data_IF_373263260645
#
_entry.id   IF_373263260645
#
_cell.length_a   1.000
_cell.length_b   1.000
_cell.length_c   1.000
_cell.angle_alpha   90.00
_cell.angle_beta   90.00
_cell.angle_gamma   90.00
#
_symmetry.space_group_name_H-M   'P 1'
#
loop_
_entity.id
_entity.type
_entity.pdbx_description
1 polymer ?
#
# COMPACT_ATOMS: atom_id res chain seq x y z
N UNK A 1 45.56 -1.44 -22.63
CA UNK A 1 44.75 -0.14 -21.69
C UNK A 1 43.60 -0.73 -21.35
N UNK A 2 43.50 -0.47 -20.44
CA UNK A 2 42.41 -0.78 -19.20
C UNK A 2 40.77 -0.24 -19.18
N UNK A 3 40.00 -0.09 -19.81
CA UNK A 3 38.92 0.40 -19.93
C UNK A 3 37.76 -0.02 -18.79
N UNK A 4 37.75 0.92 -17.35
CA UNK A 4 37.34 0.30 -16.16
C UNK A 4 35.48 1.23 -16.47
N UNK A 5 34.35 -0.11 -16.56
CA UNK A 5 33.28 0.17 -16.28
C UNK A 5 33.18 1.16 -15.03
N UNK A 6 33.00 2.32 -14.96
CA UNK A 6 32.49 2.97 -14.25
C UNK A 6 31.18 3.02 -13.15
N UNK A 7 30.90 1.73 -12.41
CA UNK A 7 30.32 1.84 -11.54
C UNK A 7 29.87 2.98 -10.69
N UNK A 8 28.98 4.11 -11.17
CA UNK A 8 28.50 5.20 -10.12
C UNK A 8 27.44 4.81 -9.44
N UNK A 9 28.11 4.43 -8.63
CA UNK A 9 27.03 4.65 -7.04
C UNK A 9 26.42 5.73 -6.83
N UNK A 10 24.92 6.07 -7.27
CA UNK A 10 24.63 7.22 -6.64
C UNK A 10 24.52 7.54 -5.25
N UNK A 11 25.11 8.25 -4.40
CA UNK A 11 24.86 7.99 -2.99
C UNK A 11 23.92 9.28 -2.93
N UNK A 12 23.14 9.82 -3.77
CA UNK A 12 21.66 9.97 -3.64
C UNK A 12 20.87 9.43 -3.57
N UNK A 13 20.94 7.76 -3.75
CA UNK A 13 19.82 6.30 -3.59
C UNK A 13 20.24 5.95 -1.82
N UNK A 14 21.23 6.62 -1.48
CA UNK A 14 21.39 6.31 0.21
C UNK A 14 20.42 7.03 1.09
N UNK A 15 20.50 8.39 0.87
CA UNK A 15 19.31 9.17 1.32
C UNK A 15 17.81 9.38 1.20
N UNK A 16 17.48 8.33 0.07
CA UNK A 16 16.28 8.10 0.03
C UNK A 16 15.52 7.05 0.90
N UNK A 17 16.57 6.07 1.32
CA UNK A 17 16.11 5.22 1.70
C UNK A 17 15.40 5.47 4.01
N UNK A 18 15.95 7.25 3.55
CA UNK A 18 14.81 7.39 4.78
C UNK A 18 13.96 8.20 4.19
N UNK A 19 12.50 7.76 4.28
CA UNK A 19 10.81 8.42 4.11
C UNK A 19 10.88 9.84 4.15
N UNK A 20 11.41 10.79 3.90
CA UNK A 20 11.45 11.75 4.00
C UNK A 20 10.27 12.44 2.92
N UNK A 21 9.22 13.44 3.53
CA UNK A 21 8.34 14.41 2.18
C UNK A 21 8.77 14.47 1.22
N UNK A 22 10.72 15.02 0.70
CA UNK A 22 10.84 15.23 -0.25
C UNK A 22 10.55 13.84 -1.34
N UNK A 23 11.14 13.15 -0.68
CA UNK A 23 10.72 11.74 -1.74
C UNK A 23 9.30 11.91 -2.49
N UNK A 24 8.03 12.38 -1.83
CA UNK A 24 6.60 12.73 -2.14
C UNK A 24 6.84 13.35 -3.33
N UNK A 25 7.98 14.89 -2.90
CA UNK A 25 7.70 15.51 -4.37
C UNK A 25 8.75 15.27 -5.37
N UNK A 26 9.29 14.25 -5.09
CA UNK A 26 10.54 13.24 -6.41
C UNK A 26 9.94 12.52 -7.15
N UNK A 27 8.69 11.90 -6.60
CA UNK A 27 7.76 11.39 -6.96
C UNK A 27 6.80 11.48 -7.89
N UNK A 28 6.30 12.92 -7.40
CA UNK A 28 5.45 13.78 -8.61
C UNK A 28 6.16 14.73 -9.31
N UNK A 29 7.24 14.08 -9.79
CA UNK A 29 7.71 15.62 -10.96
C UNK A 29 8.32 14.92 -11.89
N UNK A 30 7.91 13.46 -12.04
CA UNK A 30 7.81 12.76 -13.55
C UNK A 30 6.56 12.86 -14.11
N UNK A 31 6.10 13.58 -14.96
CA UNK A 31 4.87 14.04 -15.64
C UNK A 31 5.53 13.73 -17.01
N UNK A 32 5.98 12.44 -17.19
CA UNK A 32 6.20 11.76 -18.56
C UNK A 32 4.98 12.38 -19.62
N UNK A 33 5.31 13.38 -20.76
CA UNK A 33 4.57 13.33 -21.82
C UNK A 33 4.01 12.36 -22.45
N UNK A 34 2.42 12.35 -22.39
CA UNK A 34 1.69 11.36 -23.23
C UNK A 34 1.93 11.70 -24.50
N UNK A 35 2.55 10.49 -25.48
CA UNK A 35 2.35 9.67 -26.32
C UNK A 35 1.12 10.18 -27.13
N UNK A 36 1.24 10.71 -28.35
CA UNK A 36 0.11 10.81 -28.66
C UNK A 36 -0.25 9.49 -29.80
N UNK A 37 -1.07 8.77 -29.54
CA UNK A 37 -1.90 7.62 -30.51
C UNK A 37 -2.57 8.03 -31.54
N UNK A 38 -1.35 8.30 -32.44
CA UNK A 38 -1.64 8.56 -34.04
C UNK A 38 -2.07 7.15 -34.74
N UNK A 39 -2.64 6.28 -34.46
CA UNK A 39 -2.87 5.01 -35.25
C UNK A 39 -4.57 5.06 -35.90
N UNK A 40 -4.70 6.30 -36.63
CA UNK A 40 -5.61 6.49 -38.20
C UNK A 40 -5.48 5.29 -38.63
N UNK A 41 -6.00 3.45 -38.86
CA UNK A 41 -6.81 2.93 -39.74
C UNK A 41 -7.88 2.57 -39.41
N UNK A 42 -8.88 3.09 -40.88
CA UNK A 42 -10.01 2.71 -41.01
C UNK A 42 -10.31 1.11 -41.37
N UNK A 43 -11.31 0.50 -40.97
CA UNK A 43 -11.85 -0.72 -40.91
C UNK A 43 -13.15 -0.63 -41.03
N UNK A 44 -13.52 -0.85 -41.45
CA UNK A 44 -15.55 -0.69 -41.60
C UNK A 44 -16.33 -2.11 -40.49
N UNK A 45 -17.19 -1.26 -40.16
CA UNK A 45 -18.18 -2.56 -39.23
C UNK A 45 -18.82 -3.09 -39.93
N UNK A 46 -18.62 -4.37 -38.93
CA UNK A 46 -19.55 -5.48 -39.32
C UNK A 46 -20.43 -5.44 -37.70
N UNK A 47 -21.42 -5.45 -37.22
CA UNK A 47 -22.27 -5.63 -35.87
C UNK A 47 -22.03 -7.52 -36.10
N UNK A 48 -21.47 -7.21 -34.57
CA UNK A 48 -22.63 -8.59 -33.60
C UNK A 48 -22.32 -8.03 -32.05
N UNK A 49 -23.30 -8.40 -31.61
CA UNK A 49 -23.98 -8.15 -30.02
C UNK A 49 -23.74 -8.65 -28.80
N UNK A 50 -23.38 -8.09 -27.95
CA UNK A 50 -23.39 -9.01 -27.22
C UNK A 50 -22.34 -8.25 -25.89
N UNK A 51 -22.67 -8.14 -24.51
CA UNK A 51 -21.57 -7.60 -23.23
C UNK A 51 -20.78 -6.78 -23.10
N UNK A 52 -21.80 -5.51 -22.85
CA UNK A 52 -20.78 -4.72 -22.35
C UNK A 52 -21.33 -4.77 -20.79
N UNK A 53 -20.17 -5.13 -20.09
CA UNK A 53 -20.28 -5.20 -18.69
C UNK A 53 -18.93 -4.43 -18.18
N UNK A 54 -19.03 -3.20 -17.55
CA UNK A 54 -17.70 -2.13 -16.91
C UNK A 54 -16.39 -3.10 -17.16
N UNK A 55 -15.64 -2.83 -17.61
CA UNK A 55 -14.43 -3.05 -17.13
C UNK A 55 -13.99 -1.09 -16.20
N UNK A 56 -14.08 -1.49 -14.87
CA UNK A 56 -13.47 -0.35 -14.44
C UNK A 56 -12.01 -0.06 -14.97
N UNK A 57 -11.85 1.08 -15.41
CA UNK A 57 -10.26 1.42 -15.69
C UNK A 57 -10.04 1.20 -14.16
N UNK A 58 -8.95 0.46 -14.26
CA UNK A 58 -8.03 -0.14 -13.42
C UNK A 58 -6.30 1.13 -13.71
N UNK A 59 -6.77 2.48 -13.20
CA UNK A 59 -5.68 3.56 -13.16
C UNK A 59 -4.41 2.54 -12.63
N UNK A 60 -3.83 2.47 -14.07
CA UNK A 60 -1.85 1.46 -13.61
C UNK A 60 -1.51 3.10 -13.62
N UNK A 61 -1.59 3.51 -12.03
CA UNK A 61 -0.49 4.47 -11.55
C UNK A 61 0.76 3.67 -10.38
N UNK A 62 1.88 3.27 -10.84
CA UNK A 62 2.62 2.83 -11.19
C UNK A 62 3.67 3.20 -9.71
N UNK A 63 2.52 4.02 -8.55
CA UNK A 63 3.45 4.26 -7.56
C UNK A 63 2.23 3.69 -6.46
N UNK A 64 2.82 3.45 -5.10
CA UNK A 64 1.73 2.92 -3.86
C UNK A 64 0.69 4.19 -3.45
N UNK A 65 -0.05 4.25 -3.06
CA UNK A 65 -0.78 5.69 -2.45
C UNK A 65 0.26 5.79 -1.08
N UNK A 66 0.13 7.22 -0.41
CA UNK A 66 0.76 7.37 0.37
C UNK A 66 0.19 7.80 1.59
N UNK A 67 0.26 6.92 3.08
CA UNK A 67 -0.30 7.33 4.03
C UNK A 67 0.19 8.46 4.87
N UNK A 68 0.31 9.50 5.25
CA UNK A 68 0.99 10.59 6.28
C UNK A 68 0.40 10.06 7.73
N UNK A 69 1.08 10.46 8.24
CA UNK A 69 1.22 10.08 10.25
C UNK A 69 1.43 11.70 10.52
N UNK A 70 0.62 12.66 11.13
CA UNK A 70 0.50 13.75 11.77
C UNK A 70 0.82 13.52 13.49
N UNK A 71 1.91 13.69 14.43
CA UNK A 71 2.36 13.93 15.52
C UNK A 71 2.25 15.29 15.69
N UNK A 72 2.03 16.06 15.49
CA UNK A 72 2.38 17.68 16.15
C UNK A 72 3.98 18.12 16.67
N UNK A 73 4.27 17.97 17.63
CA UNK A 73 5.33 18.40 17.74
C UNK A 73 6.47 17.35 17.21
N UNK A 74 8.01 17.97 17.16
CA UNK A 74 9.08 16.84 16.82
C UNK A 74 9.60 15.75 17.61
N UNK A 75 9.23 15.84 18.81
CA UNK A 75 9.80 14.86 19.84
C UNK A 75 9.19 13.30 19.83
N UNK A 76 7.85 13.05 18.71
CA UNK A 76 6.91 11.92 18.73
C UNK A 76 7.61 10.89 17.88
N UNK A 77 9.03 10.88 17.76
CA UNK A 77 9.88 9.54 16.96
C UNK A 77 8.88 8.24 17.34
N UNK A 78 8.98 7.56 18.75
CA UNK A 78 8.69 6.54 19.14
C UNK A 78 6.89 6.20 18.88
N UNK A 79 6.15 7.53 18.80
CA UNK A 79 5.11 7.57 18.57
C UNK A 79 4.30 6.85 17.36
N UNK A 80 5.55 7.37 16.23
CA UNK A 80 5.43 7.28 14.81
C UNK A 80 5.73 5.54 14.47
N UNK A 81 6.79 5.64 15.36
CA UNK A 81 7.42 4.20 14.99
C UNK A 81 6.08 2.82 15.39
N UNK A 82 5.54 3.02 17.05
CA UNK A 82 4.54 2.35 17.37
C UNK A 82 3.24 2.25 16.22
N UNK A 83 2.79 3.36 15.47
CA UNK A 83 1.85 3.59 14.99
C UNK A 83 1.39 2.92 14.02
N UNK A 84 3.20 3.44 13.12
CA UNK A 84 3.68 2.97 11.68
C UNK A 84 3.63 1.05 12.11
N UNK A 85 4.21 0.92 12.51
CA UNK A 85 3.91 -1.28 13.25
C UNK A 85 2.66 -1.51 12.76
N UNK A 86 1.93 -0.65 14.29
CA UNK A 86 0.11 -1.31 14.41
C UNK A 86 -0.01 -1.34 12.89
N UNK A 87 -0.36 -0.29 12.14
CA UNK A 87 -0.75 0.13 10.71
C UNK A 87 0.10 -0.70 9.33
N UNK A 88 1.38 -1.22 9.82
CA UNK A 88 1.35 -2.38 8.76
C UNK A 88 1.08 -3.71 9.00
N UNK A 89 0.68 -4.17 10.16
CA UNK A 89 -0.07 -5.31 10.54
C UNK A 89 -1.22 -4.98 10.14
N UNK A 90 -1.73 -3.99 9.92
CA UNK A 90 -3.30 -3.77 9.56
C UNK A 90 -3.36 -3.69 7.75
N UNK A 91 -2.39 -3.12 7.17
CA UNK A 91 -2.37 -2.89 5.91
C UNK A 91 -1.55 -3.65 4.66
N UNK A 92 -1.85 -3.59 3.88
CA UNK A 92 -0.72 -4.08 2.65
C UNK A 92 0.57 -3.44 2.57
N UNK A 93 1.77 -3.98 3.24
CA UNK A 93 2.67 -3.04 3.40
C UNK A 93 3.82 -2.66 1.60
N UNK A 94 3.05 -3.80 0.70
CA UNK A 94 3.35 -3.87 -0.43
C UNK A 94 2.55 -2.63 -1.20
N UNK A 95 1.38 -2.35 -0.74
CA UNK A 95 1.06 -1.80 -1.28
C UNK A 95 0.48 0.00 -0.96
N UNK A 96 1.32 0.08 -0.15
CA UNK A 96 1.34 1.47 0.39
C UNK A 96 2.59 2.09 1.38
N UNK A 97 2.96 3.08 1.01
CA UNK A 97 4.04 3.93 1.60
C UNK A 97 3.39 4.97 3.10
N UNK A 98 4.35 4.83 4.17
CA UNK A 98 3.82 5.81 5.35
C UNK A 98 4.77 6.59 5.74
N UNK A 99 4.48 7.78 5.89
CA UNK A 99 5.62 8.67 6.29
C UNK A 99 5.17 9.67 7.14
N UNK A 100 5.92 10.14 7.87
CA UNK A 100 5.81 11.60 9.11
C UNK A 100 5.43 12.88 8.31
N UNK A 101 4.20 13.47 8.60
CA UNK A 101 4.06 14.63 8.33
C UNK A 101 4.59 15.09 9.21
N UNK A 102 5.69 16.27 9.31
CA UNK A 102 5.80 17.41 10.11
C UNK A 102 5.24 18.71 10.09
N UNK A 103 5.37 19.43 11.25
CA UNK A 103 4.28 20.69 11.43
C UNK A 103 4.68 21.43 10.50
N UNK A 104 5.74 21.54 10.51
CA UNK A 104 6.44 23.06 9.26
C UNK A 104 6.34 22.33 7.47
N UNK A 105 5.75 21.31 7.24
CA UNK A 105 5.69 20.80 6.19
C UNK A 105 3.73 20.38 5.61
N UNK A 106 3.20 20.52 6.61
CA UNK A 106 1.65 20.86 6.35
C UNK A 106 1.20 21.68 5.58
N UNK A 107 2.01 23.13 5.63
CA UNK A 107 1.78 24.12 4.89
C UNK A 107 2.59 24.55 3.51
N UNK A 108 3.81 23.11 2.99
CA UNK A 108 5.00 22.99 2.47
C UNK A 108 3.35 21.87 1.22
N UNK A 109 3.55 22.42 0.05
CA UNK A 109 3.40 21.45 -1.51
C UNK A 109 4.10 20.23 -1.17
N UNK A 110 3.96 18.98 -1.86
CA UNK A 110 2.86 18.62 -2.57
C UNK A 110 2.08 17.65 -1.92
N UNK A 111 1.91 17.29 -0.62
CA UNK A 111 0.85 16.34 0.14
C UNK A 111 0.07 15.67 -0.12
N UNK A 112 -0.85 16.94 -0.25
CA UNK A 112 -2.32 16.86 -0.44
C UNK A 112 -2.68 16.40 -1.47
N UNK A 113 -2.16 16.45 -2.92
CA UNK A 113 -2.20 16.23 -3.64
C UNK A 113 -2.08 14.34 -4.26
N UNK A 114 -0.75 14.40 -3.03
CA UNK A 114 -0.50 12.47 -2.97
C UNK A 114 -0.44 11.64 -2.02
N UNK A 115 -1.55 12.25 -1.51
CA UNK A 115 -1.89 11.16 -0.34
C UNK A 115 -3.55 11.00 -0.14
N UNK A 116 -3.67 9.75 -0.09
CA UNK A 116 -4.55 8.79 -0.15
C UNK A 116 -5.43 8.78 1.94
N UNK A 117 -4.69 8.63 2.77
CA UNK A 117 -4.94 8.95 3.69
C UNK A 117 -3.89 9.88 4.78
N UNK A 118 -4.64 10.57 5.83
CA UNK A 118 -3.53 11.50 6.73
C UNK A 118 -4.31 10.94 8.01
N UNK A 119 -3.41 10.65 8.68
CA UNK A 119 -3.67 9.78 9.99
C UNK A 119 -3.40 11.02 10.91
N UNK A 120 -4.25 11.33 11.73
CA UNK A 120 -4.24 12.94 13.27
C UNK A 120 -3.52 11.99 14.56
N UNK A 121 -2.57 11.94 15.42
CA UNK A 121 -2.09 11.07 16.27
C UNK A 121 -1.81 12.17 17.24
N UNK A 122 -2.83 13.25 17.62
CA UNK A 122 -2.21 14.55 18.81
C UNK A 122 -3.03 15.18 19.50
N UNK A 123 -2.74 14.78 20.59
CA UNK A 123 -3.87 15.57 21.75
C UNK A 123 -3.86 16.98 21.94
N UNK A 124 -2.52 17.68 21.31
CA UNK A 124 -2.14 18.88 21.35
C UNK A 124 -3.19 19.65 20.46
N UNK A 125 -3.57 21.01 20.72
CA UNK A 125 -4.08 21.46 19.97
C UNK A 125 -3.52 21.89 18.83
N UNK A 126 -3.98 21.58 17.51
CA UNK A 126 -3.68 22.08 16.21
C UNK A 126 -3.72 23.49 15.97
N UNK A 127 -2.78 23.85 15.07
CA UNK A 127 -2.44 25.54 14.74
C UNK A 127 -3.41 25.65 13.46
N UNK A 128 -4.45 26.56 13.96
CA UNK A 128 -5.19 27.17 12.65
C UNK A 128 -4.88 27.16 10.81
N UNK A 129 -3.33 27.47 10.63
CA UNK A 129 -3.34 26.80 9.51
C UNK A 129 -3.29 25.84 9.12
N UNK A 130 -2.94 24.44 10.08
CA UNK A 130 -2.51 23.62 9.59
C UNK A 130 -3.98 22.58 9.56
N UNK A 131 -5.10 23.45 10.56
CA UNK A 131 -6.41 22.94 10.68
C UNK A 131 -7.05 23.71 9.28
N UNK A 132 -6.37 24.67 8.47
CA UNK A 132 -7.24 25.08 7.41
C UNK A 132 -6.93 24.08 6.52
N UNK A 133 -5.30 23.58 6.26
CA UNK A 133 -5.25 22.36 5.09
C UNK A 133 -5.68 20.92 5.54
N UNK A 134 -6.07 20.70 6.41
CA UNK A 134 -6.44 19.48 6.47
C UNK A 134 -8.37 19.56 6.44
N UNK A 135 -8.50 20.35 6.33
CA UNK A 135 -10.03 21.36 6.08
C UNK A 135 -9.57 20.98 4.24
N UNK A 136 -9.00 21.40 3.92
CA UNK A 136 -8.94 22.13 2.56
C UNK A 136 -8.56 20.10 1.81
N UNK A 137 -7.58 19.44 2.23
CA UNK A 137 -7.56 18.06 1.91
C UNK A 137 -8.78 17.25 2.00
N UNK A 138 -9.69 17.49 3.00
CA UNK A 138 -11.31 17.18 2.76
C UNK A 138 -11.82 17.59 2.00
N UNK A 139 -11.53 18.76 1.45
CA UNK A 139 -12.70 19.18 0.55
C UNK A 139 -12.24 18.78 -0.99
N UNK A 140 -10.90 18.06 -1.30
CA UNK A 140 -10.47 17.47 -2.54
C UNK A 140 -11.08 16.20 -2.52
N UNK A 141 -11.52 15.62 -1.73
CA UNK A 141 -11.73 14.41 -1.72
C UNK A 141 -10.97 13.21 -0.78
N UNK A 142 -9.99 13.88 -0.13
CA UNK A 142 -8.70 13.43 1.01
C UNK A 142 -9.76 12.64 2.10
N UNK A 143 -8.89 11.90 2.78
CA UNK A 143 -9.38 10.99 3.95
C UNK A 143 -8.84 11.15 5.24
N UNK A 144 -8.99 11.37 6.34
CA UNK A 144 -9.04 11.68 7.79
C UNK A 144 -9.21 11.22 8.76
N UNK A 145 -7.92 9.75 9.24
CA UNK A 145 -8.49 8.98 11.00
C UNK A 145 -7.59 10.27 11.86
N UNK A 146 -8.49 10.49 12.51
CA UNK A 146 -7.85 10.78 13.90
C UNK A 146 -7.84 10.15 15.22
N UNK A 147 -6.54 9.88 15.36
CA UNK A 147 -6.13 8.87 16.69
C UNK A 147 -6.03 9.67 17.94
N UNK A 148 -7.24 9.84 18.68
CA UNK A 148 -7.05 10.67 20.38
C UNK A 148 -6.69 12.10 19.71
N UNK A 149 -7.17 12.35 18.72
CA UNK A 149 -6.40 13.95 18.21
C UNK A 149 -7.08 14.89 18.58
N UNK A 150 -6.78 16.68 19.26
CA UNK A 150 -7.79 17.79 19.04
C UNK A 150 -8.81 17.96 17.96
N UNK A 151 -7.92 17.58 16.73
CA UNK A 151 -9.31 17.90 15.36
C UNK A 151 -10.12 17.50 15.11
N UNK A 152 -11.56 18.83 15.01
CA UNK A 152 -12.89 18.69 14.96
C UNK A 152 -13.32 19.52 13.86
N UNK A 153 -14.38 18.81 13.07
CA UNK A 153 -14.86 19.91 12.13
C UNK A 153 -16.38 19.92 12.56
N UNK A 154 -16.78 20.67 11.51
CA UNK A 154 -18.94 20.33 10.99
C UNK A 154 -19.54 20.23 12.76
N UNK A 155 -19.38 21.30 13.19
CA UNK A 155 -20.19 21.51 14.62
C UNK A 155 -19.67 20.19 15.64
N UNK A 156 -19.13 19.41 15.79
CA UNK A 156 -18.53 18.09 16.44
C UNK A 156 -17.51 19.40 18.04
N UNK A 157 -17.73 18.87 18.69
CA UNK A 157 -16.76 19.39 19.91
C UNK A 157 -16.49 17.93 20.71
N UNK A 158 -15.01 18.36 21.23
CA UNK A 158 -14.42 17.19 22.14
C UNK A 158 -14.70 17.67 23.62
N UNK A 159 -15.62 16.97 24.22
CA UNK A 159 -15.83 17.57 25.66
C UNK A 159 -14.79 16.47 26.78
N UNK A 160 -14.25 16.90 27.53
CA UNK A 160 -13.40 16.31 28.59
C UNK A 160 -13.93 15.64 29.73
N UNK A 161 -13.98 14.39 29.91
CA UNK A 161 -14.37 13.81 30.96
C UNK A 161 -13.45 13.28 31.85
N UNK A 162 -12.71 13.78 32.91
CA UNK A 162 -11.30 13.25 33.47
C UNK A 162 -11.63 12.15 34.40
N UNK A 163 -13.04 11.27 34.61
CA UNK A 163 -13.33 10.20 34.82
C UNK A 163 -13.12 8.80 33.76
N UNK A 164 -12.74 9.39 32.87
CA UNK A 164 -12.34 8.42 31.84
C UNK A 164 -10.95 8.16 31.05
N UNK A 165 -10.24 8.99 31.92
CA UNK A 165 -8.87 9.33 31.99
C UNK A 165 -8.14 8.34 32.23
N UNK A 166 -7.33 7.68 31.53
CA UNK A 166 -6.09 5.98 31.71
C UNK A 166 -7.21 5.31 32.36
N UNK A 167 -8.45 4.97 32.37
CA UNK A 167 -9.16 3.71 32.50
C UNK A 167 -9.67 2.98 31.04
N UNK A 168 -9.81 1.64 31.35
CA UNK A 168 -10.33 0.90 30.21
C UNK A 168 -11.47 0.96 30.55
N UNK A 169 -12.79 1.00 29.87
CA UNK A 169 -13.77 1.03 29.19
C UNK A 169 -14.46 0.19 28.09
N UNK A 170 -15.74 -0.59 28.56
CA UNK A 170 -16.19 -1.26 27.48
C UNK A 170 -16.89 -0.35 26.28
N UNK A 171 -16.54 -0.63 25.36
CA UNK A 171 -17.14 0.06 24.16
C UNK A 171 -17.77 -0.64 23.64
N UNK A 172 -18.98 -0.09 22.51
CA UNK A 172 -19.37 -0.91 21.86
C UNK A 172 -19.51 -0.49 20.32
N UNK A 173 -19.12 -1.23 19.06
CA UNK A 173 -19.17 -0.58 18.50
C UNK A 173 -19.82 -1.15 17.02
N UNK A 174 -20.73 -0.19 16.37
CA UNK A 174 -21.46 -0.95 15.21
C UNK A 174 -20.87 -0.75 13.73
N UNK A 175 -20.81 -1.90 13.09
CA UNK A 175 -20.71 -2.89 12.34
C UNK A 175 -20.97 -1.85 10.96
N UNK A 176 -20.34 -1.78 9.74
CA UNK A 176 -21.52 -1.07 8.74
C UNK A 176 -22.65 -2.39 8.59
N UNK A 177 -22.40 -3.59 8.80
CA UNK A 177 -23.39 -4.51 8.59
C UNK A 177 -24.63 -4.33 9.80
N UNK A 178 -24.65 -3.53 10.96
CA UNK A 178 -25.60 -3.29 11.53
C UNK A 178 -25.01 -4.34 12.68
N UNK A 179 -24.29 -5.36 12.94
CA UNK A 179 -23.91 -5.66 14.08
C UNK A 179 -22.65 -5.25 14.93
N UNK A 180 -22.92 -5.49 16.25
CA UNK A 180 -22.21 -4.74 17.59
C UNK A 180 -21.34 -5.97 18.00
N UNK A 181 -19.85 -5.05 17.94
CA UNK A 181 -19.12 -5.80 18.78
C UNK A 181 -18.74 -4.99 20.07
N UNK A 182 -18.50 -5.95 21.21
CA UNK A 182 -17.92 -5.48 22.22
C UNK A 182 -16.24 -5.85 22.79
N UNK A 183 -16.00 -4.67 23.15
CA UNK A 183 -14.61 -4.61 23.26
C UNK A 183 -13.94 -3.75 24.26
N UNK A 184 -13.03 -4.10 25.24
CA UNK A 184 -12.28 -3.29 25.88
C UNK A 184 -11.15 -3.13 25.72
N UNK A 185 -11.38 -1.14 25.89
CA UNK A 185 -10.40 -0.15 25.20
C UNK A 185 -9.89 0.90 26.31
N UNK A 186 -8.81 1.23 26.40
CA UNK A 186 -8.26 2.99 26.68
C UNK A 186 -8.72 3.61 25.91
N UNK A 187 -9.35 5.02 26.75
CA UNK A 187 -10.11 5.90 26.07
C UNK A 187 -9.00 7.20 26.55
N UNK A 188 -8.80 8.32 25.86
CA UNK A 188 -8.39 9.43 26.03
C UNK A 188 -8.39 10.64 27.02
N UNK A 189 -9.48 10.03 27.55
CA UNK A 189 -10.64 11.60 28.32
C UNK A 189 -11.05 12.29 28.09
N UNK A 190 -11.74 11.84 26.54
CA UNK A 190 -12.60 12.19 26.00
C UNK A 190 -13.62 12.08 24.99
N UNK A 191 -14.74 12.67 24.99
CA UNK A 191 -15.90 12.21 24.22
C UNK A 191 -16.65 13.16 23.03
N UNK A 192 -16.82 12.71 21.95
CA UNK A 192 -17.72 13.85 21.55
C UNK A 192 -18.84 14.23 21.46
N UNK A 193 -19.48 15.42 21.27
CA UNK A 193 -20.73 15.98 21.30
C UNK A 193 -21.16 16.34 20.07
N UNK A 194 -22.27 16.44 19.60
CA UNK A 194 -22.83 17.08 18.57
C UNK A 194 -23.62 18.53 18.95
N UNK A 195 -22.94 19.68 18.18
CA UNK A 195 -23.65 21.00 19.34
C UNK A 195 -24.79 21.23 18.55
N UNK A 196 -24.88 20.98 17.79
CA UNK A 196 -26.35 21.83 16.16
C UNK A 196 -26.69 20.41 15.85
N UNK A 197 -27.67 20.18 16.08
CA UNK A 197 -28.49 19.08 15.03
C UNK A 197 -29.21 19.82 13.99
N UNK A 198 -28.13 20.04 13.44
CA UNK A 198 -28.70 20.16 11.45
C UNK A 198 -29.21 18.91 10.92
N UNK A 199 -30.54 19.10 10.27
CA UNK A 199 -31.41 17.83 9.81
C UNK A 199 -30.80 17.61 8.33
N UNK A 200 -29.53 17.52 8.22
CA UNK A 200 -28.77 16.38 7.27
C UNK A 200 -27.62 15.84 8.39
N UNK A 201 -28.16 14.99 8.81
CA UNK A 201 -26.79 14.41 10.01
C UNK A 201 -25.41 13.85 8.75
N UNK A 202 -24.88 14.66 8.82
CA UNK A 202 -23.48 14.68 8.42
C UNK A 202 -22.00 13.44 9.26
N UNK A 203 -23.06 13.63 10.49
CA UNK A 203 -22.05 12.96 11.76
C UNK A 203 -22.78 11.62 11.63
N UNK A 204 -21.89 10.13 11.68
CA UNK A 204 -22.56 8.97 12.20
C UNK A 204 -21.58 8.71 13.13
N UNK A 205 -22.34 8.01 14.27
CA UNK A 205 -21.62 7.68 15.78
C UNK A 205 -21.20 5.98 14.88
N UNK A 206 -19.96 5.37 14.97
CA UNK A 206 -19.16 4.64 14.86
C UNK A 206 -19.47 3.72 16.32
N UNK A 207 -18.85 4.60 17.21
CA UNK A 207 -18.93 3.66 18.76
C UNK A 207 -19.11 4.56 19.96
N UNK A 208 -19.57 3.57 20.68
CA UNK A 208 -20.13 3.93 22.24
C UNK A 208 -19.46 3.58 23.53
N UNK A 209 -19.81 4.56 24.09
CA UNK A 209 -19.44 3.98 25.95
C UNK A 209 -20.08 2.86 26.56
N UNK A 210 -20.14 1.84 27.17
CA UNK A 210 -21.43 1.22 27.38
C UNK A 210 -21.69 1.84 28.59
N UNK A 211 -21.55 3.31 28.46
CA UNK A 211 -21.96 3.57 29.89
C UNK A 211 -24.00 4.11 29.91
N UNK A 212 -24.24 4.63 30.90
CA UNK A 212 -25.32 5.16 30.82
C UNK A 212 -26.19 6.07 30.15
N UNK A 213 -25.47 7.08 29.53
CA UNK A 213 -24.88 8.26 28.49
C UNK A 213 -25.19 8.11 27.45
N UNK A 214 -24.01 6.53 27.16
CA UNK A 214 -24.33 6.09 25.55
C UNK A 214 -23.08 7.33 24.71
N UNK A 215 -22.33 7.63 25.92
CA UNK A 215 -21.10 8.64 24.90
C UNK A 215 -20.64 8.43 23.62
N UNK A 216 -20.74 9.33 22.79
CA UNK A 216 -19.99 8.61 21.72
C UNK A 216 -18.12 8.79 21.90
N UNK A 217 -17.43 7.53 20.93
CA UNK A 217 -16.02 7.86 21.45
C UNK A 217 -15.35 7.49 20.16
N UNK A 218 -16.16 7.40 18.77
CA UNK A 218 -15.89 6.81 17.36
C UNK A 218 -16.75 7.66 16.81
N UNK A 219 -16.87 8.46 15.63
CA UNK A 219 -17.36 9.35 14.74
C UNK A 219 -17.05 9.29 13.58
N UNK A 220 -17.66 9.08 12.32
CA UNK A 220 -17.50 9.15 11.57
C UNK A 220 -18.38 10.74 10.51
N UNK A 221 -17.35 11.21 9.59
CA UNK A 221 -17.89 12.20 9.69
C UNK A 221 -17.41 12.61 7.52
N UNK A 222 -18.75 12.97 6.97
CA UNK A 222 -18.92 13.46 5.38
C UNK A 222 -18.19 15.03 4.80
N UNK A 223 -17.17 15.35 4.70
CA UNK A 223 -16.96 16.87 4.21
C UNK A 223 -16.85 16.79 2.61
N UNK A 224 -18.09 18.11 1.97
CA UNK A 224 -17.54 18.78 0.84
C UNK A 224 -18.44 17.75 -0.02
N UNK A 225 -18.67 18.21 -1.37
CA UNK A 225 -19.53 17.41 -2.60
C UNK A 225 -18.19 16.43 -3.25
N UNK A 226 -16.66 16.54 -3.09
CA UNK A 226 -16.04 15.46 -3.50
C UNK A 226 -15.69 14.09 -3.09
N UNK A 227 -16.68 14.01 -1.73
CA UNK A 227 -16.39 13.03 -1.15
C UNK A 227 -15.53 13.02 -0.36
N UNK A 228 -14.81 13.63 0.32
CA UNK A 228 -14.00 13.69 1.32
C UNK A 228 -14.48 13.15 3.12
N UNK A 229 -13.90 12.57 3.31
CA UNK A 229 -14.43 11.40 4.64
C UNK A 229 -13.43 11.58 5.92
N UNK A 230 -13.88 11.57 7.59
CA UNK A 230 -12.91 11.63 8.14
C UNK A 230 -13.74 10.81 9.41
N UNK A 231 -12.61 9.76 9.86
CA UNK A 231 -13.11 9.00 11.43
C UNK A 231 -12.27 9.87 12.50
N UNK A 232 -13.20 10.23 13.92
CA UNK A 232 -12.48 10.54 14.61
C UNK A 232 -12.34 9.69 15.73
N UNK A 233 -11.43 8.70 16.71
CA UNK A 233 -11.64 8.26 17.30
C UNK A 233 -10.80 8.97 18.62
N UNK A 234 -11.97 8.82 20.24
CA UNK A 234 -11.32 8.72 20.88
C UNK A 234 -10.83 7.59 21.92
N UNK A 235 -11.38 6.21 21.20
CA UNK A 235 -10.60 5.00 21.82
C UNK A 235 -9.09 5.05 21.35
N UNK A 236 -8.45 4.45 22.22
CA UNK A 236 -7.07 4.18 21.53
C UNK A 236 -6.59 2.98 21.10
N UNK A 237 -6.65 3.13 19.41
CA UNK A 237 -6.47 1.61 18.89
C UNK A 237 -5.48 1.63 18.39
N UNK A 238 -4.37 3.08 18.30
CA UNK A 238 -2.98 3.03 17.88
C UNK A 238 -1.98 2.95 18.77
N UNK A 239 -2.18 2.17 20.11
CA UNK A 239 -1.46 1.51 21.17
C UNK A 239 -1.45 0.34 20.92
N UNK A 240 -0.30 -0.21 21.12
CA UNK A 240 0.30 -1.60 21.52
C UNK A 240 -0.10 -1.88 23.09
N UNK A 241 -0.71 -2.85 23.53
CA UNK A 241 -1.27 -3.51 24.70
C UNK A 241 0.46 -3.29 25.97
N UNK A 242 1.44 -3.77 24.80
CA UNK A 242 2.63 -4.26 25.66
C UNK A 242 3.55 -2.85 26.03
N UNK A 243 2.86 -1.70 24.86
CA UNK A 243 3.10 -0.12 25.24
C UNK A 243 2.62 0.77 26.48
N UNK A 244 1.03 0.37 26.80
CA UNK A 244 0.69 0.68 27.58
C UNK A 244 0.92 1.02 28.81
N UNK A 245 1.17 1.21 30.35
CA UNK A 245 1.10 1.71 31.50
C UNK A 245 -0.16 1.14 32.10
N UNK A 246 -0.48 -0.22 32.08
CA UNK A 246 -1.63 -0.81 32.50
C UNK A 246 -1.57 -1.25 33.92
N UNK A 247 -2.26 -0.70 34.85
CA UNK A 247 -2.35 -0.33 36.25
C UNK A 247 -2.42 -1.72 37.00
N UNK A 248 -3.21 -2.76 36.62
CA UNK A 248 -3.64 -3.76 37.19
C UNK A 248 -3.21 -4.84 36.32
N UNK A 249 -3.07 -6.26 36.59
CA UNK A 249 -3.13 -7.79 36.05
C UNK A 249 -4.80 -7.62 35.12
N UNK A 250 -5.42 -7.42 35.90
CA UNK A 250 -6.61 -7.63 35.17
C UNK A 250 -7.29 -6.69 34.07
N UNK A 251 -6.75 -5.63 34.05
CA UNK A 251 -6.83 -4.59 33.17
C UNK A 251 -5.82 -5.30 31.51
N UNK A 252 -4.82 -5.55 32.23
CA UNK A 252 -4.20 -6.40 31.04
C UNK A 252 -4.49 -7.00 29.98
N UNK A 253 -4.96 -8.34 31.57
CA UNK A 253 -5.96 -9.21 30.58
C UNK A 253 -7.51 -9.08 29.67
N UNK A 254 -7.61 -8.09 29.90
CA UNK A 254 -9.11 -7.55 29.31
C UNK A 254 -8.91 -7.29 27.93
N UNK A 255 -7.44 -6.16 27.94
CA UNK A 255 -7.08 -5.47 26.82
C UNK A 255 -6.30 -6.77 25.69
N UNK A 256 -5.94 -7.83 26.33
CA UNK A 256 -5.20 -8.76 25.86
C UNK A 256 -6.70 -9.60 25.10
N UNK A 257 -7.48 -10.03 25.63
CA UNK A 257 -8.66 -10.89 24.86
C UNK A 257 -9.31 -9.67 23.66
N UNK A 258 -9.57 -8.41 23.86
CA UNK A 258 -10.28 -7.66 23.39
C UNK A 258 -9.34 -7.27 22.18
N UNK A 259 -7.60 -8.02 22.14
CA UNK A 259 -6.50 -7.19 21.10
C UNK A 259 -7.34 -7.82 19.36
N UNK A 260 -7.41 -8.88 19.85
CA UNK A 260 -8.10 -8.99 18.22
C UNK A 260 -8.83 -8.41 17.61
N UNK A 261 -10.23 -8.20 18.72
CA UNK A 261 -11.28 -7.11 18.15
C UNK A 261 -10.71 -5.85 17.80
N UNK A 262 -9.99 -5.76 18.35
CA UNK A 262 -9.13 -4.06 18.29
C UNK A 262 -8.62 -3.93 16.73
N UNK A 263 -8.00 -4.94 16.18
CA UNK A 263 -7.23 -5.16 15.27
C UNK A 263 -8.79 -5.05 13.75
N UNK A 264 -9.83 -5.84 14.73
CA UNK A 264 -10.70 -6.00 13.53
C UNK A 264 -11.12 -5.04 13.66
N UNK A 265 -12.08 -3.63 14.09
CA UNK A 265 -12.55 -2.59 14.25
C UNK A 265 -11.17 -1.70 13.83
N UNK A 266 -10.26 -1.87 13.71
CA UNK A 266 -9.42 -0.89 13.31
C UNK A 266 -8.92 -1.39 11.54
N UNK A 267 -9.06 -2.15 11.18
CA UNK A 267 -8.93 -3.12 9.66
C UNK A 267 -10.65 -2.58 9.33
N UNK A 268 -11.86 -2.55 9.60
CA UNK A 268 -12.91 -2.14 9.35
C UNK A 268 -13.12 -0.68 9.29
N UNK A 269 -12.10 0.46 9.46
CA UNK A 269 -12.06 1.53 9.96
C UNK A 269 -11.23 1.92 8.21
N UNK A 270 -9.55 1.37 8.60
CA UNK A 270 -9.27 1.56 7.36
C UNK A 270 -9.86 1.19 5.65
N UNK A 271 -10.27 -0.33 5.88
CA UNK A 271 -11.19 -0.31 4.78
C UNK A 271 -12.07 0.83 4.22
N UNK A 272 -13.13 1.49 5.43
CA UNK A 272 -14.27 2.19 5.28
C UNK A 272 -13.50 3.33 4.43
N UNK A 273 -11.94 3.58 4.89
CA UNK A 273 -11.46 4.98 4.76
C UNK A 273 -10.93 4.71 2.64
N UNK A 274 -11.09 3.50 2.53
CA UNK A 274 -10.56 3.12 0.97
C UNK A 274 -8.97 2.03 0.99
N UNK A 275 -8.83 1.79 2.12
CA UNK A 275 -7.61 1.06 2.27
C UNK A 275 -7.64 -0.59 1.88
N UNK A 276 -6.56 -1.30 1.62
CA UNK A 276 -6.71 -2.56 1.44
C UNK A 276 -5.84 -3.30 2.92
N UNK A 277 -6.33 -3.78 3.62
CA UNK A 277 -5.92 -4.47 4.56
C UNK A 277 -5.80 -5.75 4.35
N UNK A 278 -6.62 -6.64 3.23
CA UNK A 278 -6.21 -7.86 2.55
C UNK A 278 -4.40 -7.57 2.71
N UNK A 279 -3.86 -9.11 3.44
CA UNK A 279 -2.59 -9.56 2.98
C UNK A 279 -2.15 -9.74 1.77
N UNK A 280 -1.88 -8.79 0.14
CA UNK A 280 -1.46 -9.39 -0.63
C UNK A 280 -0.49 -10.67 -0.77
N UNK A 281 -0.99 -11.63 -1.28
CA UNK A 281 -0.17 -13.19 -1.58
C UNK A 281 1.00 -12.49 -2.01
N UNK A 282 2.39 -12.55 -1.39
CA UNK A 282 3.42 -12.74 -2.26
C UNK A 282 3.01 -13.81 -3.86
N UNK A 283 3.32 -13.42 -4.95
CA UNK A 283 3.43 -13.59 -6.11
C UNK A 283 4.31 -14.78 -6.28
N UNK A 284 3.89 -15.84 -6.23
CA UNK A 284 4.54 -17.18 -6.49
C UNK A 284 5.77 -16.83 -8.06
N UNK A 285 7.30 -16.81 -7.61
CA UNK A 285 8.16 -17.34 -8.67
C UNK A 285 7.57 -17.50 -9.44
N UNK A 286 8.25 -17.26 -11.10
CA UNK A 286 7.79 -17.70 -12.18
C UNK A 286 9.03 -18.55 -13.09
N UNK A 287 8.91 -19.60 -13.85
CA UNK A 287 10.17 -20.29 -14.60
C UNK A 287 10.14 -18.61 -15.82
N UNK A 288 11.43 -19.28 -15.93
CA UNK A 288 12.41 -18.34 -17.12
C UNK A 288 11.35 -19.28 -18.72
N UNK A 289 11.51 -18.32 -19.36
CA UNK A 289 10.95 -18.67 -21.17
C UNK A 289 12.83 -18.38 -21.45
N UNK A 290 13.02 -19.37 -22.45
CA UNK A 290 14.18 -19.35 -23.67
C UNK A 290 13.09 -18.54 -24.53
N UNK A 291 13.24 -17.49 -25.13
CA UNK A 291 12.35 -17.14 -26.34
C UNK A 291 13.54 -16.72 -27.68
N UNK A 292 13.08 -17.16 -28.84
CA UNK A 292 14.02 -16.40 -29.51
C UNK A 292 13.39 -15.78 -30.52
N UNK A 293 14.35 -15.02 -31.82
CA UNK A 293 13.46 -14.63 -32.74
C UNK A 293 12.80 -15.44 -34.18
N UNK A 294 13.99 -16.55 -34.18
CA UNK A 294 13.89 -17.76 -34.99
C UNK A 294 14.36 -18.56 -34.76
N UNK A 295 13.14 -20.08 -35.57
CA UNK A 295 13.72 -21.62 -34.78
C UNK A 295 15.34 -21.48 -35.12
N UNK A 296 15.84 -21.39 -36.28
CA UNK A 296 17.31 -21.72 -36.45
C UNK A 296 18.17 -21.06 -35.41
N UNK A 297 17.66 -20.15 -34.91
CA UNK A 297 19.14 -19.34 -34.11
C UNK A 297 18.48 -20.53 -32.83
N UNK A 298 17.35 -20.54 -32.40
CA UNK A 298 16.91 -21.63 -31.27
C UNK A 298 17.47 -22.56 -31.17
N UNK A 299 17.57 -22.99 -32.09
CA UNK A 299 18.30 -24.45 -32.11
C UNK A 299 19.27 -24.40 -32.38
N UNK A 300 20.21 -23.75 -32.82
CA UNK A 300 21.59 -23.45 -33.06
C UNK A 300 22.14 -23.23 -31.46
N UNK A 301 21.10 -22.50 -30.20
CA UNK A 301 21.46 -22.26 -29.07
C UNK A 301 21.20 -22.88 -28.53
N UNK A 302 20.07 -23.93 -28.65
CA UNK A 302 20.10 -25.38 -27.45
C UNK A 302 21.51 -26.31 -27.73
N UNK A 303 21.72 -26.46 -28.96
CA UNK A 303 22.65 -27.45 -30.01
C UNK A 303 24.10 -27.25 -28.83
N UNK A 304 24.22 -25.44 -28.36
CA UNK A 304 25.48 -25.10 -28.18
C UNK A 304 24.99 -25.24 -26.28
N UNK A 305 23.96 -25.04 -25.85
CA UNK A 305 23.15 -25.33 -24.74
C UNK A 305 23.65 -26.68 -24.35
N UNK A 306 23.66 -27.92 -24.74
CA UNK A 306 23.56 -29.07 -24.22
C UNK A 306 25.32 -29.49 -24.41
N UNK A 307 26.24 -29.08 -24.65
CA UNK A 307 27.63 -28.73 -24.46
C UNK A 307 28.40 -28.30 -23.01
N UNK A 308 26.92 -27.12 -22.73
CA UNK A 308 27.03 -26.16 -21.87
C UNK A 308 26.04 -26.84 -20.18
N UNK A 309 25.58 -27.65 -20.15
CA UNK A 309 24.73 -28.19 -19.20
C UNK A 309 25.21 -29.25 -18.41
N UNK A 310 25.08 -29.89 -17.37
CA UNK A 310 25.31 -31.05 -17.03
C UNK A 310 24.07 -32.56 -17.59
N UNK A 311 24.31 -33.12 -17.26
CA UNK A 311 23.58 -34.75 -17.86
C UNK A 311 21.97 -34.32 -17.17
N UNK A 312 21.63 -33.51 -16.44
CA UNK A 312 20.10 -33.54 -15.87
C UNK A 312 19.80 -31.40 -15.95
N UNK A 313 20.50 -30.92 -17.29
CA UNK A 313 20.35 -29.89 -18.07
C UNK A 313 20.46 -28.88 -16.83
N UNK A 314 21.29 -28.98 -15.80
CA UNK A 314 21.46 -28.25 -14.85
C UNK A 314 22.92 -27.46 -14.93
N UNK A 315 22.53 -25.81 -14.78
CA UNK A 315 24.05 -24.80 -15.41
C UNK A 315 24.07 -24.50 -13.42
N UNK A 316 24.44 -24.35 -13.04
CA UNK A 316 24.89 -24.09 -11.51
C UNK A 316 25.85 -22.56 -11.80
N UNK A 317 25.65 -21.62 -11.04
CA UNK A 317 26.63 -20.38 -10.75
C UNK A 317 26.74 -20.75 -9.32
N UNK A 318 27.30 -19.35 -8.99
CA UNK A 318 27.96 -19.07 -7.35
C UNK A 318 26.49 -18.38 -6.51
N UNK A 319 25.37 -18.09 -7.71
CA UNK A 319 24.14 -17.08 -7.25
C UNK A 319 22.73 -17.46 -7.46
N UNK A 320 22.63 -18.36 -8.36
CA UNK A 320 21.64 -19.05 -9.04
C UNK A 320 22.11 -20.20 -9.95
N UNK A 321 20.95 -21.25 -9.78
CA UNK A 321 21.09 -22.39 -10.83
C UNK A 321 20.34 -22.87 -11.51
N UNK A 322 20.64 -22.57 -13.25
CA UNK A 322 19.47 -23.23 -14.73
C UNK A 322 19.18 -24.05 -14.41
N UNK A 323 17.81 -24.60 -14.28
CA UNK A 323 17.44 -26.01 -14.68
C UNK A 323 16.73 -25.73 -15.94
N UNK A 324 17.46 -26.05 -17.28
CA UNK A 324 17.13 -26.28 -18.61
C UNK A 324 16.20 -26.98 -19.11
N UNK A 325 14.65 -27.31 -19.34
CA UNK A 325 13.75 -28.01 -19.53
C UNK A 325 12.86 -27.73 -20.93
N UNK A 326 12.31 -28.85 -21.44
CA UNK A 326 11.81 -28.70 -22.56
C UNK A 326 10.27 -27.84 -22.25
N UNK A 327 9.68 -28.21 -21.03
CA UNK A 327 8.26 -28.17 -20.79
C UNK A 327 8.45 -27.64 -19.58
N UNK A 328 6.81 -26.83 -18.74
CA UNK A 328 7.13 -27.10 -17.29
C UNK A 328 6.16 -27.95 -16.97
N UNK A 329 6.66 -28.73 -15.72
CA UNK A 329 6.14 -29.70 -15.03
C UNK A 329 5.17 -29.45 -13.85
N UNK A 330 4.22 -29.75 -13.96
CA UNK A 330 3.55 -29.09 -12.40
C UNK A 330 3.62 -29.26 -11.09
N UNK A 331 5.15 -30.07 -10.79
CA UNK A 331 6.01 -30.25 -10.01
C UNK A 331 7.32 -29.48 -9.69
N UNK A 332 7.46 -28.54 -10.92
CA UNK A 332 9.16 -28.23 -10.74
C UNK A 332 8.65 -26.81 -9.84
N UNK A 333 9.95 -27.01 -8.61
CA UNK A 333 9.77 -25.89 -7.34
C UNK A 333 10.73 -24.76 -7.94
N UNK A 334 9.86 -23.85 -8.41
CA UNK A 334 10.41 -22.03 -8.77
C UNK A 334 11.17 -21.76 -7.79
N UNK A 335 12.58 -21.41 -7.30
CA UNK A 335 13.38 -21.14 -6.17
C UNK A 335 14.39 -19.94 -6.27
N UNK A 336 14.26 -19.09 -5.43
CA UNK A 336 15.55 -17.65 -5.59
C UNK A 336 16.78 -18.45 -6.08
N UNK A 337 17.39 -19.69 -5.54
CA UNK A 337 18.26 -20.78 -6.17
C UNK A 337 18.24 -21.53 -6.92
N UNK A 338 17.45 -22.00 -7.26
CA UNK A 338 16.98 -22.58 -8.82
C UNK A 338 15.79 -22.27 -9.40
N UNK A 339 16.04 -22.01 -10.35
CA UNK A 339 15.04 -21.36 -11.56
C UNK A 339 14.97 -21.92 -12.72
N UNK A 340 14.17 -22.98 -12.97
CA UNK A 340 13.76 -23.58 -14.72
C UNK A 340 13.87 -22.79 -15.72
N UNK A 341 14.25 -23.33 -16.67
CA UNK A 341 14.16 -22.19 -18.22
C UNK A 341 13.89 -23.43 -18.96
N UNK A 342 12.51 -23.36 -19.19
CA UNK A 342 11.73 -23.47 -20.16
C UNK A 342 12.04 -23.44 -21.37
N UNK A 343 12.49 -24.22 -22.27
CA UNK A 343 13.13 -23.99 -23.89
C UNK A 343 12.05 -24.33 -24.84
N UNK A 344 10.83 -24.68 -24.56
CA UNK A 344 10.03 -24.90 -25.70
C UNK A 344 9.06 -23.78 -26.05
N UNK A 345 9.49 -23.24 -27.26
CA UNK A 345 8.69 -21.79 -27.62
C UNK A 345 7.17 -22.05 -27.52
N UNK A 346 7.00 -23.43 -28.19
CA UNK A 346 5.04 -23.24 -28.37
C UNK A 346 4.17 -23.07 -27.23
N UNK A 347 4.66 -22.86 -26.01
CA UNK A 347 4.26 -23.23 -24.48
C UNK A 347 4.14 -21.59 -24.04
N UNK A 348 4.93 -20.69 -24.78
CA UNK A 348 4.52 -19.25 -23.89
C UNK A 348 3.55 -18.53 -24.48
N UNK A 349 2.97 -17.90 -23.12
CA UNK A 349 2.07 -16.77 -23.71
C UNK A 349 1.97 -15.89 -22.38
N UNK A 350 1.56 -14.45 -22.21
CA UNK A 350 2.05 -13.36 -21.33
C UNK A 350 1.46 -12.33 -21.46
N UNK A 351 0.49 -11.58 -20.72
CA UNK A 351 -0.20 -10.42 -20.70
C UNK A 351 0.49 -9.27 -20.73
N UNK A 352 1.67 -9.85 -20.28
CA UNK A 352 2.30 -8.26 -19.95
C UNK A 352 3.60 -8.29 -21.25
N UNK A 353 4.05 -9.37 -21.79
CA UNK A 353 5.07 -9.69 -22.89
C UNK A 353 4.69 -10.10 -23.80
N UNK A 354 4.80 -9.81 -25.46
CA UNK A 354 4.38 -9.92 -26.79
C UNK A 354 5.88 -10.56 -27.26
N UNK A 355 6.29 -11.75 -27.81
CA UNK A 355 7.50 -11.65 -28.17
C UNK A 355 6.94 -11.54 -29.68
N UNK A 356 6.15 -11.41 -30.32
CA UNK A 356 5.84 -10.91 -31.55
C UNK A 356 6.34 -9.76 -31.96
N UNK A 357 5.52 -8.57 -30.77
CA UNK A 357 5.74 -7.29 -31.11
C UNK A 357 6.84 -7.31 -31.08
N UNK A 358 7.91 -7.59 -29.71
CA UNK A 358 9.18 -7.33 -29.23
C UNK A 358 9.88 -7.47 -30.87
N UNK A 359 9.87 -9.08 -31.34
CA UNK A 359 10.50 -9.08 -33.02
C UNK A 359 10.05 -7.96 -33.93
N UNK A 360 9.30 -7.46 -34.36
CA UNK A 360 8.51 -6.56 -34.98
C UNK A 360 9.25 -5.37 -35.11
N UNK A 361 9.85 -4.95 -33.78
CA UNK A 361 10.91 -3.81 -33.34
C UNK A 361 12.18 -4.04 -33.29
N UNK A 362 12.78 -5.57 -33.55
CA UNK A 362 14.15 -5.72 -32.81
C UNK A 362 14.64 -5.06 -34.47
N UNK A 363 15.60 -4.13 -34.56
CA UNK A 363 16.35 -3.42 -35.33
C UNK A 363 17.77 -4.15 -35.60
N UNK A 364 18.08 -4.84 -34.83
CA UNK A 364 19.86 -5.63 -34.40
C UNK A 364 19.78 -6.73 -35.07
N UNK A 365 20.84 -7.06 -35.88
CA UNK A 365 21.33 -8.18 -36.57
C UNK A 365 21.70 -9.42 -35.89
N UNK A 366 21.95 -8.84 -34.78
CA UNK A 366 22.76 -10.15 -33.75
C UNK A 366 22.84 -10.00 -32.07
N UNK A 367 22.31 -8.81 -31.47
CA UNK A 367 21.89 -8.58 -30.36
C UNK A 367 20.22 -8.99 -30.43
N UNK A 368 19.86 -9.14 -29.08
CA UNK A 368 18.41 -9.38 -28.47
C UNK A 368 17.74 -10.86 -29.23
N UNK A 369 18.54 -11.48 -30.20
CA UNK A 369 17.72 -12.20 -30.47
C UNK A 369 17.40 -14.01 -29.81
N UNK A 370 18.19 -13.71 -28.83
CA UNK A 370 18.02 -14.88 -27.91
C UNK A 370 17.59 -14.19 -26.27
N UNK A 371 16.27 -14.49 -25.77
CA UNK A 371 15.96 -13.50 -24.65
C UNK A 371 15.60 -14.82 -23.61
N UNK A 372 15.74 -14.13 -22.28
CA UNK A 372 15.23 -15.24 -21.26
C UNK A 372 14.18 -13.96 -20.48
N UNK A 373 13.34 -14.67 -20.54
CA UNK A 373 11.55 -14.00 -20.12
C UNK A 373 11.39 -14.56 -18.59
N UNK A 374 11.09 -13.52 -17.72
CA UNK A 374 10.00 -14.01 -16.58
C UNK A 374 9.40 -13.21 -16.19
N UNK A 375 8.08 -13.36 -15.40
CA UNK A 375 6.83 -12.51 -15.38
C UNK A 375 7.17 -12.26 -13.95
N UNK A 376 7.50 -12.59 -12.44
CA UNK A 376 7.45 -12.90 -11.42
C UNK A 376 8.88 -12.74 -11.26
N UNK A 377 9.69 -11.85 -10.91
CA UNK A 377 11.46 -12.37 -10.36
C UNK A 377 11.35 -11.37 -9.04
N UNK A 378 12.77 -11.95 -8.40
CA UNK A 378 12.80 -10.49 -7.51
C UNK A 378 13.73 -10.12 -8.34
N UNK A 379 13.26 -8.25 -7.54
CA UNK A 379 14.26 -7.13 -8.03
C UNK A 379 15.83 -7.24 -7.93
N UNK A 380 16.27 -8.19 -6.78
CA UNK A 380 17.67 -7.81 -7.18
C UNK A 380 18.36 -9.58 -8.00
N UNK A 381 18.02 -9.87 -8.96
CA UNK A 381 18.05 -11.73 -9.11
C UNK A 381 19.44 -11.55 -9.94
N UNK A 382 20.49 -11.92 -9.49
CA UNK A 382 21.70 -11.78 -10.20
C UNK A 382 21.76 -13.32 -11.00
N UNK A 383 21.08 -13.15 -12.53
CA UNK A 383 21.34 -14.26 -13.50
C UNK A 383 22.80 -14.96 -13.56
N UNK A 384 23.79 -14.34 -14.05
CA UNK A 384 25.03 -14.77 -14.58
C UNK A 384 26.18 -13.99 -13.44
N UNK A 385 27.25 -14.83 -13.22
CA UNK A 385 28.08 -14.99 -12.87
C UNK A 385 29.30 -13.49 -14.12
N UNK A 386 29.12 -12.53 -13.70
CA UNK A 386 29.64 -11.54 -14.44
C UNK A 386 30.87 -11.81 -15.17
#
# INVERSE_FOLDING_TARGET
>A
EHHHLHLSSCHECLQLENSTIESVRFASAENIPELSDDCNSKLEEKSDDGLAQGIKKVNLTEKPPNVLIYLGSEAAKVEFEQIKSILQECIDTDSYTIYHLREEQVLKAPWIDNSLLLIIATEEPISEENHKQFLKFLSEGGKILGFSSSFTFNGIQIKRKNELKKTIHELVVSKMDGTEIKLNLLVSGCIFEETMKEDTSKVKTLCRLNNTDKDAVIVHMTYGDSGGEAILSQARLELDINSMDVKTEEDFNLLKISNAKRYEVLKEILISLGLRCELSEIPALTPIYLLSSDEEIHLAFLKWLEGNVDAEGLRASSKVSLKFVSSCESKMEVTQSLMPVITEMGSFSSEHFSLKTYQQNLQTKKLGKILLFTEVTTTTMNLLDG
#
